data_IF_032192907693
#
_entry.id   IF_032192907693
#
_cell.length_a   1.000
_cell.length_b   1.000
_cell.length_c   1.000
_cell.angle_alpha   90.00
_cell.angle_beta   90.00
_cell.angle_gamma   90.00
#
_symmetry.space_group_name_H-M   'P 1'
#
loop_
_entity.id
_entity.type
_entity.pdbx_description
1 polymer ?
#
# COMPACT_ATOMS: atom_id res chain seq x y z
N UNK A 1 -3.73 -0.64 -12.51
CA UNK A 1 -5.21 -1.24 -12.79
C UNK A 1 -5.35 -1.94 -12.42
N UNK A 2 -4.65 -3.50 -12.83
CA UNK A 2 -4.42 -4.82 -12.68
C UNK A 2 -5.29 -4.54 -11.14
N UNK A 3 -4.99 -4.85 -10.21
CA UNK A 3 -5.86 -4.97 -8.91
C UNK A 3 -6.44 -4.57 -8.78
N UNK A 4 -7.04 -3.23 -9.41
CA UNK A 4 -8.69 -2.81 -9.23
C UNK A 4 -9.33 -4.16 -10.07
N UNK A 5 -9.31 -4.20 -11.46
CA UNK A 5 -9.93 -5.51 -12.50
C UNK A 5 -9.48 -6.51 -11.94
N UNK A 6 -8.79 -7.20 -10.87
CA UNK A 6 -8.42 -8.65 -10.77
C UNK A 6 -9.46 -8.76 -9.34
N UNK A 7 -9.65 -7.61 -8.36
CA UNK A 7 -10.62 -7.88 -7.37
C UNK A 7 -12.01 -7.52 -7.45
N UNK A 8 -12.51 -6.04 -9.31
CA UNK A 8 -13.60 -6.66 -9.37
C UNK A 8 -14.07 -7.94 -10.09
N UNK A 9 -13.34 -8.44 -10.73
CA UNK A 9 -13.48 -9.79 -11.34
C UNK A 9 -13.42 -10.72 -10.15
N UNK A 10 -13.14 -10.37 -9.14
CA UNK A 10 -13.28 -11.47 -7.62
C UNK A 10 -14.27 -11.52 -7.46
N UNK A 11 -14.79 -9.87 -7.25
CA UNK A 11 -16.24 -9.70 -6.60
C UNK A 11 -17.35 -9.99 -7.30
N UNK A 12 -17.37 -9.66 -8.54
CA UNK A 12 -18.23 -10.19 -9.45
C UNK A 12 -18.64 -11.47 -9.74
N UNK A 13 -16.87 -12.24 -9.48
CA UNK A 13 -17.49 -13.89 -9.59
C UNK A 13 -17.49 -14.52 -7.99
N UNK A 14 -17.61 -13.80 -7.19
CA UNK A 14 -17.99 -14.11 -5.78
C UNK A 14 -19.84 -13.92 -5.91
N UNK A 15 -20.10 -12.82 -6.34
CA UNK A 15 -21.66 -12.50 -6.71
C UNK A 15 -22.31 -13.71 -7.38
N UNK A 16 -21.74 -14.19 -8.54
CA UNK A 16 -22.53 -14.96 -8.63
C UNK A 16 -22.50 -16.58 -8.33
N UNK A 17 -21.86 -16.77 -7.25
CA UNK A 17 -22.44 -17.69 -6.17
C UNK A 17 -23.68 -17.58 -5.10
N UNK A 18 -23.73 -16.11 -5.35
CA UNK A 18 -25.22 -15.84 -4.38
C UNK A 18 -26.59 -15.80 -5.44
N UNK A 19 -26.56 -15.75 -6.32
CA UNK A 19 -27.66 -15.96 -7.18
C UNK A 19 -28.02 -16.92 -7.74
N UNK A 20 -27.69 -18.16 -6.86
CA UNK A 20 -28.81 -19.16 -6.53
C UNK A 20 -28.50 -20.56 -7.89
N UNK A 21 -27.80 -19.45 -8.97
CA UNK A 21 -27.40 -20.73 -9.80
C UNK A 21 -27.06 -22.04 -9.64
N UNK A 22 -25.97 -22.48 -8.57
CA UNK A 22 -26.06 -23.78 -8.22
C UNK A 22 -26.77 -24.96 -7.74
N UNK A 23 -28.41 -24.37 -7.59
CA UNK A 23 -29.58 -24.81 -7.66
C UNK A 23 -30.54 -26.01 -8.64
N UNK A 24 -29.86 -25.12 -9.69
CA UNK A 24 -30.23 -25.64 -11.05
C UNK A 24 -29.44 -26.90 -11.55
N UNK A 25 -28.36 -27.10 -10.83
CA UNK A 25 -27.41 -28.16 -11.33
C UNK A 25 -27.40 -29.63 -10.57
N UNK A 26 -27.06 -30.92 -11.60
CA UNK A 26 -26.96 -32.43 -10.98
C UNK A 26 -25.88 -32.42 -10.10
N UNK A 27 -25.72 -32.89 -8.64
CA UNK A 27 -24.82 -33.22 -7.45
C UNK A 27 -23.49 -33.58 -7.95
N UNK A 28 -23.47 -34.21 -9.11
CA UNK A 28 -22.08 -34.54 -9.47
C UNK A 28 -21.42 -33.23 -10.22
N UNK A 29 -22.21 -32.32 -11.32
CA UNK A 29 -21.75 -31.81 -11.85
C UNK A 29 -21.78 -30.04 -10.69
N UNK A 30 -22.88 -30.24 -10.21
CA UNK A 30 -22.21 -28.62 -8.97
C UNK A 30 -20.88 -29.06 -8.23
N UNK A 31 -20.70 -30.29 -8.14
CA UNK A 31 -19.54 -30.56 -7.13
C UNK A 31 -18.25 -30.08 -7.93
N UNK A 32 -17.87 -30.73 -9.18
CA UNK A 32 -17.25 -30.23 -10.22
C UNK A 32 -17.24 -28.65 -10.68
N UNK A 33 -18.58 -28.69 -10.96
CA UNK A 33 -18.30 -26.78 -10.83
C UNK A 33 -18.02 -25.55 -10.33
N UNK A 34 -18.21 -26.21 -8.83
CA UNK A 34 -18.03 -25.48 -7.32
C UNK A 34 -16.45 -25.82 -7.25
N UNK A 35 -15.44 -26.95 -7.88
CA UNK A 35 -14.79 -26.84 -7.39
C UNK A 35 -13.60 -26.24 -8.14
N UNK A 36 -14.10 -25.95 -9.49
CA UNK A 36 -13.27 -25.29 -10.77
C UNK A 36 -14.10 -23.87 -10.24
N UNK A 37 -14.56 -23.12 -9.98
CA UNK A 37 -15.00 -21.97 -9.07
C UNK A 37 -14.52 -22.14 -8.21
N UNK A 38 -14.33 -22.41 -7.44
CA UNK A 38 -13.34 -22.30 -5.95
C UNK A 38 -11.83 -22.02 -6.39
N UNK A 39 -11.42 -22.81 -7.45
CA UNK A 39 -10.02 -22.95 -7.76
C UNK A 39 -10.04 -20.88 -8.49
N UNK A 40 -10.66 -20.81 -9.02
CA UNK A 40 -10.56 -19.86 -9.68
C UNK A 40 -10.60 -18.03 -8.80
N UNK A 41 -11.44 -18.45 -8.04
CA UNK A 41 -12.02 -17.74 -6.88
C UNK A 41 -10.50 -17.65 -6.15
N UNK A 42 -9.90 -18.36 -5.16
CA UNK A 42 -8.38 -18.46 -4.86
C UNK A 42 -7.38 -17.92 -5.88
N UNK A 43 -7.21 -18.31 -6.96
CA UNK A 43 -6.48 -17.70 -8.11
C UNK A 43 -6.06 -15.94 -8.14
N UNK A 44 -7.60 -15.88 -8.30
CA UNK A 44 -8.46 -14.20 -8.34
C UNK A 44 -7.77 -13.41 -6.97
N UNK A 45 -7.70 -14.29 -5.99
CA UNK A 45 -7.63 -13.22 -4.44
C UNK A 45 -6.36 -13.53 -4.32
N UNK A 46 -5.40 -14.27 -4.85
CA UNK A 46 -4.43 -14.88 -4.45
C UNK A 46 -3.16 -14.03 -5.73
N UNK A 47 -3.49 -13.83 -6.67
CA UNK A 47 -2.48 -12.83 -7.39
C UNK A 47 -2.75 -11.86 -7.23
N UNK A 48 -3.34 -10.46 -6.93
CA UNK A 48 -3.37 -9.37 -6.06
C UNK A 48 -2.83 -9.68 -5.46
N UNK A 49 -3.04 -10.07 -4.11
CA UNK A 49 -2.42 -10.66 -2.87
C UNK A 49 -0.51 -10.57 -2.83
N UNK A 50 -0.59 -11.36 -3.36
CA UNK A 50 1.16 -11.94 -3.63
C UNK A 50 1.72 -10.29 -4.82
N UNK A 51 1.01 -9.90 -5.84
CA UNK A 51 1.72 -9.01 -6.16
C UNK A 51 2.07 -6.98 -5.83
N UNK A 52 0.97 -7.37 -4.86
CA UNK A 52 0.49 -6.35 -3.28
C UNK A 52 2.35 -7.05 -2.63
N UNK A 53 2.40 -7.75 -2.05
CA UNK A 53 3.31 -8.74 -1.09
C UNK A 53 4.48 -7.98 -1.56
N UNK A 54 4.78 -8.45 -3.25
CA UNK A 54 6.08 -8.33 -3.63
C UNK A 54 6.70 -6.76 -3.80
N UNK A 55 5.60 -5.79 -3.60
CA UNK A 55 6.00 -4.32 -4.19
C UNK A 55 5.52 -3.57 -5.41
N UNK A 56 4.77 -4.86 -6.71
CA UNK A 56 4.26 -4.30 -7.35
C UNK A 56 3.33 -3.06 -7.52
N UNK A 57 2.57 -2.38 -6.64
CA UNK A 57 1.68 -1.43 -6.50
C UNK A 57 2.33 0.10 -5.58
N UNK A 58 3.67 -0.24 -4.93
CA UNK A 58 4.02 0.59 -4.56
C UNK A 58 4.99 -0.10 -3.32
N UNK A 59 5.59 0.55 -1.69
CA UNK A 59 5.65 0.33 -0.39
C UNK A 59 5.57 -0.74 0.01
N UNK A 60 5.75 -1.49 0.69
CA UNK A 60 4.81 -2.79 0.98
C UNK A 60 4.10 -2.67 2.66
N UNK A 61 5.06 -1.74 3.42
CA UNK A 61 4.21 -0.97 4.50
C UNK A 61 3.63 0.19 4.46
N UNK A 62 3.08 0.87 3.07
CA UNK A 62 1.91 1.39 2.98
C UNK A 62 1.02 0.99 3.80
N UNK A 63 0.22 2.31 4.28
CA UNK A 63 -0.71 1.38 5.46
C UNK A 63 -1.87 0.81 4.84
N UNK A 64 -2.14 1.49 3.67
CA UNK A 64 -3.28 0.87 2.46
C UNK A 64 -3.13 0.10 2.02
N UNK A 65 -1.46 -0.80 1.90
CA UNK A 65 -1.04 -1.87 1.22
C UNK A 65 -1.31 -3.06 2.47
N UNK A 66 -0.72 -2.74 3.66
CA UNK A 66 -1.19 -3.51 4.77
C UNK A 66 -2.71 -3.35 5.04
N UNK A 67 -3.41 -2.79 5.35
CA UNK A 67 -4.63 -2.57 4.91
C UNK A 67 -5.04 -3.50 4.25
N UNK A 68 -5.44 -3.78 2.82
CA UNK A 68 -5.45 -4.50 1.77
C UNK A 68 -4.89 -5.85 2.22
N UNK A 69 -3.63 -6.04 2.46
CA UNK A 69 -3.42 -7.25 2.59
C UNK A 69 -4.31 -8.29 4.05
N UNK A 70 -4.37 -7.65 5.14
CA UNK A 70 -5.35 -8.08 6.10
C UNK A 70 -6.89 -8.08 5.58
N UNK A 71 -7.81 -7.62 4.83
CA UNK A 71 -8.59 -7.90 4.02
C UNK A 71 -8.64 -9.19 3.05
N UNK A 72 -7.85 -9.30 2.33
CA UNK A 72 -7.78 -9.89 1.38
C UNK A 72 -7.30 -11.32 1.94
N UNK A 73 -6.46 -11.06 3.04
CA UNK A 73 -6.44 -12.27 3.71
C UNK A 73 -7.54 -13.03 4.55
N UNK A 74 -8.60 -12.09 5.27
CA UNK A 74 -9.36 -12.65 5.48
C UNK A 74 -10.75 -13.24 4.61
N UNK A 75 -10.52 -12.57 3.29
CA UNK A 75 -11.39 -13.19 2.04
C UNK A 75 -10.73 -14.61 1.98
N UNK A 76 -9.55 -14.44 1.86
CA UNK A 76 -8.77 -15.78 1.85
C UNK A 76 -9.55 -16.96 2.92
N UNK A 77 -9.03 -16.86 3.47
CA UNK A 77 -9.64 -17.44 4.90
C UNK A 77 -11.02 -17.73 4.80
N UNK A 78 -11.66 -17.14 4.51
CA UNK A 78 -13.89 -17.08 4.27
C UNK A 78 -13.68 -18.05 3.48
N UNK A 79 -12.61 -17.89 1.81
CA UNK A 79 -12.58 -19.35 1.13
C UNK A 79 -12.47 -20.41 1.10
N UNK A 80 -11.36 -20.48 1.85
CA UNK A 80 -11.32 -21.86 2.07
C UNK A 80 -11.95 -22.15 3.14
N UNK A 81 -12.67 -21.91 4.17
CA UNK A 81 -13.60 -22.07 4.89
C UNK A 81 -14.92 -22.92 4.12
N UNK A 82 -15.37 -21.41 3.29
CA UNK A 82 -16.12 -21.67 2.69
C UNK A 82 -16.44 -23.49 1.34
N UNK A 83 -14.95 -23.53 1.36
CA UNK A 83 -14.42 -24.78 -0.17
C UNK A 83 -14.56 -26.23 1.32
N UNK A 84 -14.09 -26.01 3.01
CA UNK A 84 -14.08 -26.86 3.44
C UNK A 84 -15.86 -27.64 3.45
N UNK A 85 -16.57 -26.37 4.09
CA UNK A 85 -17.87 -26.63 4.53
C UNK A 85 -18.78 -27.09 3.31
N UNK A 86 -18.50 -27.12 1.95
CA UNK A 86 -18.72 -27.29 0.94
C UNK A 86 -18.38 -29.05 0.58
N UNK A 87 -17.29 -29.28 0.60
CA UNK A 87 -16.39 -30.36 0.89
C UNK A 87 -16.88 -31.90 1.97
N UNK A 88 -17.01 -31.22 3.22
CA UNK A 88 -17.26 -32.06 4.54
C UNK A 88 -18.70 -32.10 4.72
N UNK A 89 -19.60 -31.12 4.29
CA UNK A 89 -21.12 -30.85 4.63
C UNK A 89 -21.19 -30.31 5.72
N UNK A 90 -20.45 -29.13 6.18
CA UNK A 90 -20.32 -28.25 7.32
C UNK A 90 -21.70 -27.93 7.96
N UNK A 91 -21.79 -27.93 9.35
CA UNK A 91 -23.08 -26.98 9.88
C UNK A 91 -23.64 -25.39 9.43
N UNK A 92 -24.59 -25.08 9.29
CA UNK A 92 -25.08 -24.11 8.55
C UNK A 92 -24.72 -22.43 9.59
N UNK A 93 -24.19 -22.48 10.87
CA UNK A 93 -23.16 -21.63 11.11
C UNK A 93 -22.14 -21.29 10.82
N UNK A 94 -21.57 -22.47 10.37
CA UNK A 94 -20.24 -22.30 10.20
C UNK A 94 -20.15 -21.82 8.45
N UNK A 95 -20.78 -22.14 7.44
CA UNK A 95 -21.51 -21.44 6.35
C UNK A 95 -21.49 -19.74 6.36
N UNK A 96 -22.43 -19.98 7.37
CA UNK A 96 -22.83 -17.94 7.70
C UNK A 96 -21.40 -17.38 7.90
N UNK A 97 -20.58 -17.85 8.82
CA UNK A 97 -19.34 -17.42 9.26
C UNK A 97 -18.19 -16.92 7.60
N UNK A 98 -18.18 -17.87 7.69
CA UNK A 98 -17.11 -18.12 6.52
C UNK A 98 -17.81 -17.22 5.05
N UNK A 99 -19.23 -17.25 4.66
CA UNK A 99 -19.39 -16.31 4.03
C UNK A 99 -19.39 -15.31 4.02
N UNK A 100 -19.43 -14.39 5.28
CA UNK A 100 -19.69 -13.02 5.92
C UNK A 100 -17.89 -13.16 5.73
N UNK A 101 -16.88 -13.80 6.27
CA UNK A 101 -15.68 -13.43 6.23
C UNK A 101 -15.62 -13.23 4.90
N UNK A 102 -15.61 -14.25 4.15
CA UNK A 102 -15.15 -14.18 2.14
C UNK A 102 -15.85 -12.60 1.55
N UNK A 103 -17.05 -12.48 2.05
CA UNK A 103 -17.84 -11.01 1.87
C UNK A 103 -17.18 -9.83 2.24
N UNK A 104 -17.29 -9.68 3.50
CA UNK A 104 -15.92 -8.81 4.22
C UNK A 104 -14.91 -8.07 3.50
N UNK A 105 -13.86 -8.98 3.50
CA UNK A 105 -12.83 -9.46 2.93
C UNK A 105 -12.44 -9.19 1.32
N UNK A 106 -13.18 -9.64 0.17
CA UNK A 106 -13.11 -9.85 -0.58
C UNK A 106 -14.26 -8.13 -1.43
N UNK A 107 -14.93 -8.23 -0.66
CA UNK A 107 -15.36 -6.69 -0.84
C UNK A 107 -14.61 -5.35 -0.26
N UNK A 108 -14.04 -5.69 1.12
CA UNK A 108 -13.15 -4.52 1.70
C UNK A 108 -11.98 -4.34 0.71
N UNK A 109 -11.40 -5.48 0.68
CA UNK A 109 -10.21 -5.03 -0.24
C UNK A 109 -10.33 -4.97 -1.98
N UNK A 110 -11.58 -5.07 -2.68
CA UNK A 110 -12.26 -4.27 -3.78
C UNK A 110 -12.25 -2.77 -3.38
N UNK A 111 -12.91 -2.35 -2.78
CA UNK A 111 -13.18 -0.93 -2.44
C UNK A 111 -11.97 -0.79 -1.95
N UNK A 112 -10.84 -0.87 -0.93
CA UNK A 112 -9.53 -0.47 -0.83
C UNK A 112 -8.39 -0.52 -2.48
N UNK A 113 -8.66 -1.30 -3.16
CA UNK A 113 -8.45 -1.37 -4.28
C UNK A 113 -8.69 -0.35 -5.17
N UNK A 114 -9.75 -0.02 -5.22
CA UNK A 114 -10.77 1.41 -6.45
C UNK A 114 -10.21 2.56 -5.89
N UNK A 115 -10.21 3.35 -3.63
CA UNK A 115 -9.69 4.14 -3.42
C UNK A 115 -8.12 3.77 -3.49
N UNK A 116 -7.31 3.30 -3.48
CA UNK A 116 -5.72 3.42 -3.54
C UNK A 116 -5.25 4.78 -4.12
N UNK A 117 -5.52 5.46 -5.40
CA UNK A 117 -5.26 6.44 -6.11
C UNK A 117 -5.13 7.20 -4.79
N UNK A 118 -6.39 8.22 -4.53
CA UNK A 118 -6.12 9.12 -3.52
C UNK A 118 -5.20 9.43 -2.20
N UNK A 119 -4.71 8.25 -2.29
CA UNK A 119 -3.84 8.14 -1.10
C UNK A 119 -2.65 7.96 -1.20
N UNK A 120 -2.06 7.42 -2.36
CA UNK A 120 -0.99 6.97 -3.35
C UNK A 120 -0.08 8.29 -3.47
N UNK A 121 -1.46 9.84 -3.59
CA UNK A 121 -0.86 10.59 -4.49
C UNK A 121 -0.68 11.59 -2.94
N UNK A 122 -1.47 11.26 -1.99
CA UNK A 122 -0.94 12.08 -0.87
C UNK A 122 0.25 11.33 0.09
N UNK A 123 0.46 10.23 0.16
CA UNK A 123 1.52 9.68 0.60
C UNK A 123 2.51 10.19 -0.10
N UNK A 124 2.84 9.88 -0.87
CA UNK A 124 3.86 10.55 -2.04
C UNK A 124 4.25 12.30 -1.83
N UNK A 125 3.32 13.09 -1.69
CA UNK A 125 3.23 14.78 -1.76
C UNK A 125 4.01 14.49 0.45
N UNK A 126 3.47 13.74 0.94
CA UNK A 126 3.92 13.86 2.01
C UNK A 126 5.35 13.21 2.61
N UNK A 127 5.64 12.56 1.84
CA UNK A 127 7.35 11.98 1.76
C UNK A 127 8.30 13.32 0.70
N UNK A 128 7.46 13.69 -0.28
CA UNK A 128 8.38 14.46 -1.25
C UNK A 128 8.62 15.95 0.10
N UNK A 129 7.27 16.17 0.69
CA UNK A 129 7.48 17.51 1.66
C UNK A 129 8.50 17.36 2.68
N UNK A 130 8.87 15.87 3.23
CA UNK A 130 9.99 15.94 4.08
C UNK A 130 11.20 15.93 3.59
N UNK A 131 11.38 15.13 1.94
CA UNK A 131 12.37 14.82 1.70
C UNK A 131 13.22 17.03 1.21
N UNK A 132 12.10 17.14 0.75
CA UNK A 132 12.51 18.83 0.53
C UNK A 132 12.64 19.46 1.58
N UNK A 133 12.10 19.52 2.90
CA UNK A 133 12.29 19.73 4.10
C UNK A 133 13.70 19.63 4.64
N UNK A 134 14.22 18.15 4.27
CA UNK A 134 15.66 17.85 4.96
C UNK A 134 16.51 18.35 3.99
N UNK A 135 16.33 18.53 2.80
CA UNK A 135 17.22 18.82 1.93
C UNK A 135 17.32 20.77 2.12
N UNK A 136 16.09 21.40 2.57
CA UNK A 136 16.20 22.47 2.36
C UNK A 136 17.18 23.05 3.98
N UNK A 137 16.97 22.47 4.92
CA UNK A 137 17.40 22.49 6.48
C UNK A 137 19.13 22.00 6.26
N UNK A 138 19.63 21.46 5.16
CA UNK A 138 20.80 21.42 4.99
C UNK A 138 21.86 22.34 4.26
N UNK A 139 20.89 22.90 3.40
CA UNK A 139 21.14 24.03 2.29
C UNK A 139 21.48 25.30 3.81
N UNK A 140 20.03 25.51 4.23
CA UNK A 140 20.18 26.54 5.50
C UNK A 140 21.67 26.61 6.52
N UNK A 141 21.98 25.02 6.64
CA UNK A 141 23.34 25.12 7.75
C UNK A 141 24.25 24.97 6.79
N UNK A 142 24.25 25.05 6.30
CA UNK A 142 25.87 25.72 4.63
C UNK A 142 25.82 26.95 4.75
N UNK A 143 24.85 27.62 4.55
CA UNK A 143 24.78 28.82 4.15
C UNK A 143 25.21 29.98 5.49
N UNK A 144 24.62 29.38 6.52
CA UNK A 144 25.35 29.88 7.93
C UNK A 144 26.40 29.46 8.93
N UNK A 145 27.31 28.31 8.09
CA UNK A 145 28.38 28.06 8.00
C UNK A 145 29.45 28.98 7.33
N UNK A 146 28.65 29.32 5.92
CA UNK A 146 29.48 30.14 4.88
C UNK A 146 29.64 31.50 5.87
N UNK A 147 28.55 31.83 6.34
CA UNK A 147 28.12 33.56 6.57
C UNK A 147 29.30 33.44 8.36
N UNK A 148 29.40 32.74 8.76
CA UNK A 148 29.96 32.63 10.09
C UNK A 148 31.67 32.99 9.70
N UNK A 149 32.19 31.83 8.59
CA UNK A 149 33.36 31.55 7.88
C UNK A 149 34.33 33.40 7.34
N UNK A 150 33.29 33.88 7.17
CA UNK A 150 32.92 34.83 6.39
C UNK A 150 33.10 36.10 7.72
N UNK A 151 32.11 35.68 8.13
CA UNK A 151 32.84 36.65 9.74
C UNK A 151 33.75 36.86 10.84
N UNK A 152 33.96 35.65 10.87
CA UNK A 152 35.29 34.92 10.91
C UNK A 152 36.63 35.64 10.40
N UNK A 153 36.60 35.41 9.21
CA UNK A 153 37.97 35.50 8.16
C UNK A 153 38.12 37.13 7.84
N UNK A 154 37.01 37.80 7.86
CA UNK A 154 36.67 39.54 7.55
C UNK A 154 37.42 40.42 8.50
N UNK A 155 37.11 39.71 9.34
CA UNK A 155 37.78 40.25 10.96
C UNK A 155 39.38 40.14 11.15
N UNK A 156 39.82 39.37 10.88
CA UNK A 156 41.27 39.40 10.62
C UNK A 156 42.04 40.13 9.51
N UNK A 157 41.16 40.32 8.33
CA UNK A 157 42.36 40.99 7.89
C UNK A 157 42.15 42.62 7.76
N UNK A 158 40.50 43.12 8.75
CA UNK A 158 40.99 44.51 8.88
C UNK A 158 41.65 45.68 9.83
N UNK A 159 42.52 44.69 10.48
CA UNK A 159 43.27 45.14 12.03
C UNK A 159 44.66 45.46 12.13
N UNK A 160 45.40 45.12 10.46
CA UNK A 160 47.24 44.93 10.58
C UNK A 160 47.88 46.39 9.55
N UNK A 161 46.57 47.19 8.95
CA UNK A 161 46.93 48.19 8.14
C UNK A 161 47.52 49.75 8.97
N UNK A 162 47.84 49.40 10.20
CA UNK A 162 47.47 50.75 11.30
C UNK A 162 48.67 51.51 11.77
N UNK A 163 50.11 51.61 11.25
CA UNK A 163 51.16 51.54 11.79
C UNK A 163 52.31 51.95 10.86
N UNK A 164 52.55 53.10 10.21
CA UNK A 164 53.79 53.55 9.21
C UNK A 164 53.83 54.89 9.47
N UNK A 165 54.20 55.51 10.49
CA UNK A 165 54.59 57.05 10.10
C UNK A 165 55.56 57.10 9.17
N UNK A 166 55.72 57.86 7.88
CA UNK A 166 57.22 58.44 7.64
C UNK A 166 57.76 59.78 7.91
N UNK A 167 58.81 59.85 9.00
CA UNK A 167 59.47 60.49 9.30
C UNK A 167 60.54 61.17 7.90
N UNK A 168 60.67 62.64 7.33
CA UNK A 168 61.68 63.17 6.48
C UNK A 168 61.56 64.26 7.31
N UNK A 169 62.37 64.84 8.16
CA UNK A 169 63.96 65.06 7.36
C UNK A 169 64.28 66.25 6.10
N UNK A 170 64.38 67.17 6.48
CA UNK A 170 64.82 68.64 6.04
C UNK A 170 65.12 69.04 4.71
#
# INVERSE_FOLDING_TARGET
MARRLLNLVAMLWMLTALTGFPQLLDTDVLRRVATFYFLGLFALQIIPLVMTYNGSFGHRLHPINVAYMSLASLGLVGSVMLAIVFGVHGGPAVTILAGALLFMGVVGATVLALFARPWRDWAFKQRESEYLERMNHRLDVRTEVRSQLHSAFGEKTSGDEGGRKPGEED
#
